data_IF_217078316790
#
_entry.id   IF_217078316790
#
_cell.length_a   1.000
_cell.length_b   1.000
_cell.length_c   1.000
_cell.angle_alpha   90.00
_cell.angle_beta   90.00
_cell.angle_gamma   90.00
#
_symmetry.space_group_name_H-M   'P 1'
#
loop_
_entity.id
_entity.type
_entity.pdbx_description
1 polymer ?
#
# COMPACT_ATOMS: atom_id res chain seq x y z
N UNK A 1 7.31 -19.17 10.89
CA UNK A 1 7.88 -18.29 10.53
C UNK A 1 7.88 -17.85 9.73
N UNK A 2 7.87 -17.97 8.32
CA UNK A 2 7.21 -17.64 7.35
C UNK A 2 5.76 -16.86 7.16
N UNK A 3 4.73 -17.36 7.54
CA UNK A 3 4.03 -17.00 7.03
C UNK A 3 3.23 -15.65 8.11
N UNK A 4 3.72 -15.38 9.46
CA UNK A 4 3.56 -14.46 10.31
C UNK A 4 4.52 -13.34 9.75
N UNK A 5 5.79 -13.45 9.19
CA UNK A 5 6.45 -12.11 8.13
C UNK A 5 5.72 -11.92 7.33
N UNK A 6 4.88 -12.65 6.40
CA UNK A 6 3.96 -12.52 5.19
C UNK A 6 2.78 -11.07 5.79
N UNK A 7 2.53 -11.69 6.53
CA UNK A 7 1.26 -11.45 7.21
C UNK A 7 1.62 -9.67 7.96
N UNK A 8 2.57 -9.83 8.82
CA UNK A 8 2.98 -8.58 9.09
C UNK A 8 3.07 -7.60 7.67
N UNK A 9 4.49 -7.77 6.92
CA UNK A 9 5.09 -6.87 5.51
C UNK A 9 3.14 -6.45 5.08
N UNK A 10 1.88 -7.30 5.15
CA UNK A 10 0.69 -7.28 4.31
C UNK A 10 0.48 -6.04 5.14
N UNK A 11 0.18 -6.14 6.17
CA UNK A 11 -0.34 -5.20 7.07
C UNK A 11 0.47 -3.82 7.33
N UNK A 12 1.62 -3.68 7.19
CA UNK A 12 2.39 -2.57 6.92
C UNK A 12 2.19 -1.88 5.67
N UNK A 13 1.89 -2.96 4.15
CA UNK A 13 1.61 -2.23 3.28
C UNK A 13 0.10 -1.50 3.22
N UNK A 14 -0.72 -2.18 3.31
CA UNK A 14 -2.39 -1.93 3.85
C UNK A 14 -1.81 -0.75 4.64
N UNK A 15 -1.06 -0.31 6.00
CA UNK A 15 -1.20 0.90 6.63
C UNK A 15 -0.82 1.81 5.81
N UNK A 16 0.37 1.40 4.97
CA UNK A 16 1.14 2.64 4.02
C UNK A 16 -0.46 3.04 2.62
N UNK A 17 -1.12 2.22 2.14
CA UNK A 17 -1.78 2.12 1.15
C UNK A 17 -3.02 3.15 1.89
N UNK A 18 -3.46 2.53 2.90
CA UNK A 18 -4.47 3.63 3.45
C UNK A 18 -4.09 5.18 3.91
N UNK A 19 -2.62 5.39 4.44
CA UNK A 19 -2.25 6.93 4.55
C UNK A 19 -2.45 7.76 2.71
N UNK A 20 -1.91 6.93 2.02
CA UNK A 20 -2.16 7.28 1.05
C UNK A 20 -3.04 7.94 0.20
N UNK A 21 -3.96 6.78 0.39
CA UNK A 21 -5.75 7.01 -0.10
C UNK A 21 -6.21 8.39 0.73
N UNK A 22 -5.81 8.05 2.05
CA UNK A 22 -6.26 9.47 2.87
C UNK A 22 -5.48 10.58 2.40
N UNK A 23 -4.80 10.89 1.91
CA UNK A 23 -3.69 11.79 1.75
C UNK A 23 -4.56 12.66 0.53
N UNK A 24 -4.49 11.71 -0.32
CA UNK A 24 -5.29 11.79 -1.98
C UNK A 24 -6.63 11.73 -1.82
N UNK A 25 -7.41 11.21 -1.22
CA UNK A 25 -8.71 11.66 -0.78
C UNK A 25 -9.16 12.79 -0.36
N UNK A 26 -8.03 13.49 0.44
CA UNK A 26 -8.42 14.91 1.22
C UNK A 26 -8.04 16.14 -0.04
N UNK A 27 -9.19 16.63 -0.53
CA UNK A 27 -9.15 17.75 -1.00
C UNK A 27 -8.14 18.71 -0.69
N UNK A 28 -8.12 19.39 0.44
CA UNK A 28 -7.27 20.25 0.58
C UNK A 28 -6.12 19.76 0.63
N UNK A 29 -5.78 18.55 0.68
CA UNK A 29 -4.22 18.27 0.41
C UNK A 29 -4.09 18.22 -0.81
N UNK A 30 -4.52 17.96 -2.03
CA UNK A 30 -4.76 17.72 -3.28
C UNK A 30 -4.47 19.20 -3.77
N UNK A 31 -5.11 20.42 -3.10
CA UNK A 31 -5.63 21.56 -3.31
C UNK A 31 -4.09 22.26 -3.18
N UNK A 32 -3.56 21.85 -1.77
CA UNK A 32 -2.25 22.86 -1.00
C UNK A 32 -0.99 22.36 -1.85
N UNK A 33 -1.07 20.94 -1.88
CA UNK A 33 0.41 20.35 -2.50
C UNK A 33 0.72 20.37 -3.95
N UNK A 34 1.85 20.45 -4.56
CA UNK A 34 2.03 20.69 -6.04
C UNK A 34 2.08 19.23 -6.95
N UNK A 35 1.39 19.26 -7.90
CA UNK A 35 1.38 18.13 -8.42
C UNK A 35 2.62 17.52 -8.51
N UNK A 36 3.45 17.56 -8.54
CA UNK A 36 4.55 16.52 -8.45
C UNK A 36 4.78 15.92 -7.16
N UNK A 37 4.14 16.33 -6.32
CA UNK A 37 3.86 15.70 -4.57
C UNK A 37 2.81 14.85 -5.13
N UNK A 38 1.74 15.27 -5.11
CA UNK A 38 0.57 14.51 -5.55
C UNK A 38 0.53 13.29 -6.77
N UNK A 39 1.68 13.47 -7.75
CA UNK A 39 2.13 12.66 -8.27
C UNK A 39 3.09 11.53 -7.81
N UNK A 40 3.75 12.05 -7.10
CA UNK A 40 4.67 11.26 -6.22
C UNK A 40 3.72 10.41 -5.21
N UNK A 41 2.88 10.84 -4.61
CA UNK A 41 1.57 9.84 -3.65
C UNK A 41 1.14 8.80 -4.74
N UNK A 42 0.56 8.89 -5.67
CA UNK A 42 -0.25 8.01 -6.39
C UNK A 42 0.71 6.80 -7.21
N UNK A 43 2.03 7.57 -7.72
CA UNK A 43 3.43 6.41 -7.73
C UNK A 43 3.21 5.35 -6.51
N UNK A 44 3.60 5.69 -5.89
CA UNK A 44 3.07 5.04 -3.96
C UNK A 44 2.72 4.28 -3.95
N UNK A 45 1.39 5.24 -4.26
CA UNK A 45 0.15 4.19 -3.74
C UNK A 45 0.21 3.10 -5.11
N UNK A 46 0.28 3.23 -6.21
CA UNK A 46 0.50 1.74 -7.04
C UNK A 46 1.24 1.06 -6.66
N UNK A 47 2.78 1.50 -6.21
CA UNK A 47 3.72 0.49 -5.46
C UNK A 47 3.43 -0.56 -4.70
N UNK A 48 2.89 0.74 -3.83
CA UNK A 48 2.24 -0.59 -2.11
C UNK A 48 1.20 -1.25 -3.10
N UNK A 49 0.17 -0.79 -3.62
CA UNK A 49 -0.99 -1.85 -4.03
C UNK A 49 -0.68 -2.87 -5.01
N UNK A 50 0.35 -2.71 -5.54
CA UNK A 50 1.12 -4.08 -6.67
C UNK A 50 1.74 -4.92 -4.97
N UNK A 51 2.39 -4.24 -5.03
CA UNK A 51 3.28 -5.25 -3.63
C UNK A 51 2.04 -5.93 -2.54
N UNK A 52 1.45 -5.19 -2.40
CA UNK A 52 0.19 -6.32 -1.51
C UNK A 52 -0.61 -6.88 -2.05
N UNK A 53 -0.74 -7.02 -3.30
CA UNK A 53 -1.67 -7.86 -4.01
C UNK A 53 -0.73 -8.94 -4.51
N UNK A 54 0.86 -8.95 -4.86
CA UNK A 54 1.69 -10.22 -4.76
C UNK A 54 2.22 -10.48 -3.44
N UNK A 55 1.30 -10.08 -2.22
CA UNK A 55 2.41 -10.51 -1.06
C UNK A 55 1.03 -11.57 -0.82
N UNK A 56 0.04 -11.13 -0.98
CA UNK A 56 -1.36 -11.85 -0.58
C UNK A 56 -1.19 -13.13 -1.87
N UNK A 57 -0.96 -12.75 -2.83
CA UNK A 57 -0.81 -14.36 -3.92
C UNK A 57 0.06 -15.24 -3.15
N UNK A 58 1.60 -14.43 -2.72
CA UNK A 58 2.27 -15.62 -1.81
C UNK A 58 2.01 -16.38 -0.70
N UNK A 59 0.88 -15.62 0.10
CA UNK A 59 -0.12 -15.98 1.25
C UNK A 59 -0.78 -17.29 1.15
N UNK A 60 -1.79 -16.82 0.01
CA UNK A 60 -2.51 -17.61 -0.52
C UNK A 60 -1.92 -19.09 -1.28
N UNK A 61 -0.44 -18.92 -1.67
CA UNK A 61 -0.56 -19.93 -2.40
C UNK A 61 0.63 -21.05 -1.55
N UNK A 62 0.89 -20.52 -0.19
CA UNK A 62 1.01 -20.89 1.06
C UNK A 62 0.29 -22.35 1.22
N UNK A 63 1.10 -23.56 2.01
CA UNK A 63 0.14 -24.74 2.24
C UNK A 63 -0.64 -24.40 3.31
N UNK A 64 -1.70 -24.72 3.24
CA UNK A 64 -2.53 -24.77 4.80
C UNK A 64 -1.54 -25.31 6.14
N UNK A 65 -0.69 -25.06 6.89
CA UNK A 65 -0.01 -26.05 7.61
C UNK A 65 -0.78 -26.13 8.62
#
# INVERSE_FOLDING_TARGET
MCSSDLTKEIERVDGEIAKCNAKLGNERFVARAPAAVVEQERTRLANFTDLASKLREQLAKLPAA
#
